data_IF_361110516132
#
_entry.id   IF_361110516132
#
_cell.length_a   1.000
_cell.length_b   1.000
_cell.length_c   1.000
_cell.angle_alpha   90.00
_cell.angle_beta   90.00
_cell.angle_gamma   90.00
#
_symmetry.space_group_name_H-M   'P 1'
#
loop_
_entity.id
_entity.type
_entity.pdbx_description
1 polymer ?
#
# COMPACT_ATOMS: atom_id res chain seq x y z
N UNK A 1 -3.45 -11.18 -16.51
CA UNK A 1 -4.75 -10.62 -16.85
C UNK A 1 -5.76 -11.81 -16.81
N UNK A 2 -7.26 -12.25 -16.51
CA UNK A 2 -8.09 -12.62 -15.80
C UNK A 2 -8.06 -13.20 -14.60
N UNK A 3 -6.95 -12.34 -13.71
CA UNK A 3 -7.08 -12.90 -12.04
C UNK A 3 -8.65 -11.59 -11.37
N UNK A 4 -9.02 -12.22 -10.37
CA UNK A 4 -9.78 -11.25 -9.29
C UNK A 4 -9.18 -9.66 -9.52
N UNK A 5 -8.05 -9.70 -9.02
CA UNK A 5 -7.46 -8.39 -9.01
C UNK A 5 -7.26 -7.24 -10.08
N UNK A 6 -6.71 -8.27 -11.84
CA UNK A 6 -7.32 -7.71 -12.78
C UNK A 6 -8.32 -7.08 -13.11
N UNK A 7 -9.75 -8.11 -13.03
CA UNK A 7 -10.74 -7.47 -12.89
C UNK A 7 -11.19 -6.47 -12.46
N UNK A 8 -10.89 -6.45 -10.81
CA UNK A 8 -11.34 -5.33 -9.95
C UNK A 8 -10.19 -4.09 -10.53
N UNK A 9 -9.27 -4.23 -11.12
CA UNK A 9 -8.93 -3.23 -11.17
C UNK A 9 -9.16 -2.58 -12.72
N UNK A 10 -9.33 -3.17 -14.29
CA UNK A 10 -10.10 -2.56 -14.82
C UNK A 10 -11.07 -1.88 -14.61
N UNK A 11 -12.34 -2.42 -13.99
CA UNK A 11 -13.48 -1.69 -12.88
C UNK A 11 -13.28 -0.93 -12.37
N UNK A 12 -12.32 -0.61 -11.83
CA UNK A 12 -11.75 0.68 -11.18
C UNK A 12 -11.07 1.57 -10.93
N UNK A 13 -10.45 1.62 -12.82
CA UNK A 13 -9.96 2.62 -13.35
C UNK A 13 -10.81 3.73 -13.82
N UNK A 14 -12.14 3.62 -14.06
CA UNK A 14 -13.27 4.80 -14.41
C UNK A 14 -13.70 5.13 -13.48
N UNK A 15 -13.82 4.72 -12.34
CA UNK A 15 -14.87 4.96 -11.07
C UNK A 15 -13.87 6.47 -10.29
N UNK A 16 -14.61 7.22 -9.83
CA UNK A 16 -14.12 8.12 -8.66
C UNK A 16 -13.66 7.36 -7.59
N UNK A 17 -12.96 8.04 -6.48
CA UNK A 17 -12.43 7.45 -5.21
C UNK A 17 -13.31 6.81 -4.51
N UNK A 18 -14.38 7.14 -4.36
CA UNK A 18 -15.71 7.02 -3.34
C UNK A 18 -15.95 5.36 -3.80
N UNK A 19 -16.23 5.76 -5.51
CA UNK A 19 -16.69 5.17 -6.21
C UNK A 19 -15.71 3.21 -6.03
N UNK A 20 -14.63 3.47 -6.21
CA UNK A 20 -13.36 2.36 -6.35
C UNK A 20 -13.57 2.17 -4.80
N UNK A 21 -13.53 2.38 -3.46
CA UNK A 21 -13.84 1.89 -2.35
C UNK A 21 -14.92 0.93 -2.00
N UNK A 22 -16.27 1.72 -2.84
CA UNK A 22 -17.37 0.70 -2.54
C UNK A 22 -17.61 -0.79 -3.26
N UNK A 23 -16.78 -0.23 -4.60
CA UNK A 23 -16.70 -1.59 -5.45
C UNK A 23 -15.34 -2.48 -4.53
N UNK A 24 -14.46 -1.87 -3.74
CA UNK A 24 -13.53 -2.76 -3.26
C UNK A 24 -14.67 -3.74 -2.38
N UNK A 25 -15.42 -2.79 -1.38
CA UNK A 25 -15.91 -3.54 -0.36
C UNK A 25 -16.77 -4.57 -1.21
N UNK A 26 -17.85 -4.40 -2.17
CA UNK A 26 -18.48 -4.98 -2.64
C UNK A 26 -18.27 -6.46 -3.72
N UNK A 27 -16.89 -6.67 -3.13
CA UNK A 27 -16.02 -7.70 -4.20
C UNK A 27 -15.88 -8.88 -2.54
N UNK A 28 -16.54 -10.16 -3.15
CA UNK A 28 -16.58 -11.17 -1.91
C UNK A 28 -15.32 -11.51 -1.75
N UNK A 29 -15.00 -12.11 -3.69
CA UNK A 29 -13.86 -12.95 -3.38
C UNK A 29 -12.46 -11.89 -2.90
N UNK A 30 -12.39 -10.50 -3.12
CA UNK A 30 -11.29 -9.99 -2.49
C UNK A 30 -10.83 -10.24 -0.95
N UNK A 31 -13.00 -9.80 -0.11
CA UNK A 31 -12.77 -10.05 0.96
C UNK A 31 -12.24 -11.63 1.78
N UNK A 32 -13.06 -12.44 0.57
CA UNK A 32 -12.75 -14.09 1.06
C UNK A 32 -11.20 -13.99 1.06
N UNK A 33 -10.09 -13.97 -0.01
CA UNK A 33 -8.95 -14.18 -0.09
C UNK A 33 -7.87 -13.34 0.80
N UNK A 34 -8.47 -11.76 1.70
CA UNK A 34 -7.95 -11.31 2.37
C UNK A 34 -8.43 -11.38 3.70
N UNK A 35 -9.76 -12.25 3.99
CA UNK A 35 -9.75 -13.46 5.13
C UNK A 35 -8.64 -14.58 5.32
N UNK A 36 -8.05 -15.13 4.54
CA UNK A 36 -7.42 -16.16 4.20
C UNK A 36 -5.82 -15.86 4.72
N UNK A 37 -5.77 -15.27 3.97
CA UNK A 37 -4.39 -14.12 4.01
C UNK A 37 -4.26 -13.79 5.57
N UNK A 38 -5.04 -13.37 6.32
CA UNK A 38 -5.18 -12.96 7.77
C UNK A 38 -5.35 -13.81 8.70
N UNK A 39 -5.43 -15.38 8.75
CA UNK A 39 -5.23 -16.59 9.41
C UNK A 39 -3.93 -17.24 8.99
N UNK A 40 -2.93 -16.51 8.27
CA UNK A 40 -1.92 -17.27 7.93
C UNK A 40 -0.79 -16.27 8.79
N UNK A 41 0.66 -16.79 9.03
CA UNK A 41 1.94 -15.85 9.28
C UNK A 41 1.56 -16.84 10.75
N UNK A 42 2.98 -16.30 11.58
CA UNK A 42 3.49 -17.02 12.69
C UNK A 42 2.76 -16.50 14.12
N UNK A 43 2.06 -15.65 13.61
CA UNK A 43 0.65 -14.60 14.96
C UNK A 43 -0.76 -15.17 14.59
N UNK A 44 -1.57 -15.67 15.98
CA UNK A 44 -2.57 -15.68 15.40
C UNK A 44 -3.51 -14.11 15.20
N UNK A 45 -4.29 -14.19 14.41
CA UNK A 45 -5.50 -13.53 14.16
C UNK A 45 -5.77 -12.85 15.32
N UNK A 46 -6.16 -11.13 15.40
CA UNK A 46 -6.74 -11.04 16.86
C UNK A 46 -8.05 -10.90 16.32
N UNK A 47 -9.05 -10.72 17.47
CA UNK A 47 -10.48 -10.77 17.82
C UNK A 47 -10.77 -9.53 16.62
N UNK A 48 -11.86 -9.35 15.95
CA UNK A 48 -12.70 -8.94 15.34
C UNK A 48 -12.72 -7.13 15.91
N UNK A 49 -13.19 -7.07 16.89
CA UNK A 49 -13.41 -6.14 17.82
C UNK A 49 -12.13 -5.49 18.83
N UNK A 50 -10.63 -6.15 18.62
CA UNK A 50 -9.50 -5.52 18.83
C UNK A 50 -9.18 -3.90 18.09
N UNK A 51 -8.62 -3.06 18.91
CA UNK A 51 -8.25 -1.72 18.56
C UNK A 51 -7.13 -1.88 18.01
N UNK A 52 -6.64 -1.66 16.61
CA UNK A 52 -5.64 -1.70 16.02
C UNK A 52 -4.76 -0.21 15.73
N UNK A 53 -3.95 -0.30 16.33
CA UNK A 53 -3.15 1.50 16.11
C UNK A 53 -2.10 1.13 14.78
N UNK A 54 -2.11 0.09 14.23
CA UNK A 54 -1.12 0.24 13.19
C UNK A 54 -1.60 0.12 11.99
N UNK A 55 -0.96 0.65 10.93
CA UNK A 55 -1.41 1.08 9.45
C UNK A 55 -0.46 0.40 8.17
N UNK A 56 -0.86 0.42 7.46
CA UNK A 56 -0.02 -0.17 6.02
C UNK A 56 -0.72 1.49 4.44
N UNK A 57 0.82 1.87 4.51
CA UNK A 57 0.95 2.75 3.19
C UNK A 57 1.56 2.21 2.57
N UNK A 58 1.39 2.63 0.71
CA UNK A 58 2.41 1.98 0.02
C UNK A 58 2.96 3.64 -0.43
N UNK A 59 4.23 3.40 -0.79
CA UNK A 59 5.23 4.11 -2.07
C UNK A 59 5.32 4.02 -3.46
N UNK A 60 5.03 4.39 -4.51
CA UNK A 60 5.67 4.44 -5.47
C UNK A 60 5.67 4.98 -6.62
N UNK A 61 6.69 4.68 -7.63
CA UNK A 61 7.13 5.55 -8.42
C UNK A 61 6.60 6.20 -9.72
N UNK A 62 5.36 6.88 -9.90
CA UNK A 62 4.67 7.18 -10.91
C UNK A 62 5.49 7.17 -12.09
N UNK A 63 4.14 7.38 -13.24
CA UNK A 63 5.22 7.38 -14.41
C UNK A 63 5.34 8.79 -14.86
N UNK A 64 4.96 9.88 -13.89
CA UNK A 64 5.39 11.01 -14.32
C UNK A 64 6.70 11.49 -13.22
N UNK A 65 7.45 10.20 -12.76
CA UNK A 65 8.66 10.47 -12.32
C UNK A 65 8.11 10.91 -10.60
N UNK A 66 7.25 11.21 -10.43
CA UNK A 66 6.93 11.27 -9.17
C UNK A 66 6.95 10.02 -7.90
N UNK A 67 7.02 10.58 -6.27
CA UNK A 67 7.29 9.87 -5.82
C UNK A 67 5.72 9.88 -4.92
N UNK A 68 5.04 8.65 -4.64
CA UNK A 68 3.73 9.24 -4.33
C UNK A 68 3.21 8.08 -3.02
N UNK A 69 2.99 8.40 -2.00
CA UNK A 69 2.22 8.00 -1.07
C UNK A 69 0.62 7.68 -1.39
N UNK A 70 0.59 6.56 -1.08
CA UNK A 70 -1.15 5.64 -1.28
C UNK A 70 -1.37 5.53 -0.25
N UNK A 71 -2.38 6.28 0.66
CA UNK A 71 -2.77 6.47 2.10
C UNK A 71 -4.56 6.30 1.81
N UNK A 72 -4.53 4.79 2.31
CA UNK A 72 -6.39 4.83 2.27
C UNK A 72 -7.32 5.91 3.14
N UNK A 73 -6.85 6.52 4.46
CA UNK A 73 -7.20 7.25 5.25
C UNK A 73 -7.46 8.74 4.98
N UNK A 74 -7.09 9.14 3.53
CA UNK A 74 -6.19 10.37 2.92
C UNK A 74 -7.72 10.59 2.31
N UNK A 75 -7.62 12.20 1.56
CA UNK A 75 -8.33 12.74 0.64
C UNK A 75 -7.10 12.32 -0.92
N UNK A 76 -6.90 11.64 -0.86
CA UNK A 76 -5.90 11.19 -2.10
C UNK A 76 -4.57 10.97 -2.02
N UNK A 77 -4.02 11.03 -2.90
CA UNK A 77 -2.22 10.40 -2.94
C UNK A 77 -1.70 11.75 -2.73
N UNK A 78 -0.53 11.33 -2.16
CA UNK A 78 0.55 12.96 -1.56
C UNK A 78 2.08 12.06 -2.45
N UNK A 79 2.07 13.44 -3.58
CA UNK A 79 3.29 13.65 -3.85
C UNK A 79 4.62 14.21 -2.81
N UNK A 80 5.34 13.06 -3.03
CA UNK A 80 6.91 13.23 -1.76
C UNK A 80 7.47 14.14 -2.52
N UNK A 81 8.03 13.63 -4.00
CA UNK A 81 8.70 14.43 -4.26
C UNK A 81 9.33 13.93 -5.85
N UNK A 82 10.21 14.29 -6.79
CA UNK A 82 10.35 13.75 -7.84
C UNK A 82 12.10 12.87 -7.58
N UNK A 83 11.57 11.45 -8.14
CA UNK A 83 12.86 10.69 -8.98
C UNK A 83 13.47 10.74 -9.97
N UNK A 84 14.92 10.83 -10.07
CA UNK A 84 15.38 11.33 -10.98
C UNK A 84 15.48 9.48 -12.41
N UNK A 85 15.54 9.22 -13.51
CA UNK A 85 14.99 8.65 -14.25
C UNK A 85 15.80 7.14 -14.06
N UNK A 86 17.11 7.06 -13.33
CA UNK A 86 17.73 5.92 -12.82
C UNK A 86 17.62 5.66 -11.25
N UNK A 87 16.38 6.38 -10.33
CA UNK A 87 16.36 6.19 -9.18
C UNK A 87 14.93 5.29 -9.21
N UNK A 88 14.76 4.75 -7.47
CA UNK A 88 13.26 3.79 -7.77
C UNK A 88 12.82 4.41 -6.50
N UNK A 89 11.56 3.67 -6.04
CA UNK A 89 11.02 3.81 -4.29
C UNK A 89 12.16 3.15 -3.55
N UNK A 90 13.44 2.48 -3.90
CA UNK A 90 14.08 1.91 -2.73
C UNK A 90 15.90 2.54 -2.83
N UNK A 91 16.11 3.62 -4.06
CA UNK A 91 16.73 4.48 -3.91
C UNK A 91 17.40 5.17 -2.65
N UNK A 92 18.33 5.82 -2.41
CA UNK A 92 18.61 6.44 -1.20
C UNK A 92 17.57 7.65 -1.42
N UNK A 93 17.35 8.45 -2.61
CA UNK A 93 16.28 9.20 -2.09
C UNK A 93 15.15 9.11 -1.93
N UNK A 94 14.57 7.75 -2.65
CA UNK A 94 13.33 7.46 -2.62
C UNK A 94 13.01 6.78 -1.31
N UNK A 95 13.90 6.52 -0.17
CA UNK A 95 13.56 6.03 1.25
C UNK A 95 13.62 7.40 2.25
N UNK A 96 14.39 8.31 1.46
CA UNK A 96 14.66 9.77 2.51
C UNK A 96 13.54 10.33 2.17
N UNK A 97 13.32 10.51 1.05
CA UNK A 97 11.47 11.32 0.55
C UNK A 97 10.45 10.64 1.29
N UNK A 98 10.29 9.02 1.31
CA UNK A 98 9.26 8.40 1.78
C UNK A 98 9.49 7.62 3.29
N UNK A 99 9.59 6.09 3.15
CA UNK A 99 9.22 5.65 4.27
C UNK A 99 10.33 6.34 5.74
N UNK A 100 11.34 6.62 5.61
CA UNK A 100 12.47 6.95 6.24
C UNK A 100 11.87 7.99 6.74
N UNK A 101 10.98 9.15 6.43
CA UNK A 101 10.25 10.46 7.28
C UNK A 101 9.30 9.93 7.98
N UNK A 102 8.76 8.36 8.23
CA UNK A 102 8.00 8.08 9.36
C UNK A 102 9.11 7.45 10.30
N UNK A 103 9.68 6.77 10.30
CA UNK A 103 11.05 6.64 11.24
C UNK A 103 11.39 7.58 12.03
N UNK A 104 11.56 8.79 11.29
CA UNK A 104 12.29 10.33 12.02
C UNK A 104 11.13 10.92 12.71
N UNK A 105 9.93 10.84 12.33
CA UNK A 105 8.77 11.30 12.74
C UNK A 105 8.60 10.81 14.61
N UNK A 106 8.54 9.50 14.65
CA UNK A 106 7.66 8.91 15.61
C UNK A 106 9.04 8.80 16.60
N UNK A 107 10.27 9.13 16.38
CA UNK A 107 11.02 9.75 17.59
C UNK A 107 11.40 8.53 18.64
N UNK A 108 11.13 7.19 18.77
CA UNK A 108 11.80 6.17 19.15
C UNK A 108 10.41 5.08 19.56
N UNK A 109 9.37 5.34 19.00
CA UNK A 109 8.38 4.13 18.26
C UNK A 109 9.32 2.96 17.38
N UNK A 110 9.43 1.73 17.78
CA UNK A 110 10.13 1.22 16.63
C UNK A 110 9.13 -0.30 15.99
N UNK A 111 7.77 0.37 16.21
CA UNK A 111 6.74 -1.10 15.72
C UNK A 111 6.21 -0.42 14.23
N UNK A 112 7.59 -0.68 13.59
CA UNK A 112 7.58 -0.52 12.02
C UNK A 112 7.70 -1.62 10.80
N UNK A 113 7.30 -1.77 9.63
CA UNK A 113 7.53 -3.21 9.54
C UNK A 113 7.62 -2.64 7.88
N UNK A 114 8.25 -3.18 6.51
CA UNK A 114 8.64 -2.72 5.26
C UNK A 114 8.88 -3.86 4.08
N UNK A 115 8.18 -3.86 3.84
CA UNK A 115 8.02 -4.84 2.50
C UNK A 115 8.37 -4.40 0.89
N UNK A 116 9.19 -5.12 0.29
CA UNK A 116 9.44 -4.62 -1.30
C UNK A 116 8.96 -5.49 -2.35
N UNK A 117 8.37 -4.74 -3.06
CA UNK A 117 7.72 -5.44 -4.28
C UNK A 117 8.86 -5.56 -5.74
N UNK A 118 9.78 -6.59 -5.75
CA UNK A 118 10.49 -6.45 -6.25
C UNK A 118 10.48 -8.03 -7.10
N UNK A 119 11.39 -8.08 -8.55
CA UNK A 119 11.07 -9.00 -9.41
C UNK A 119 11.80 -10.18 -8.69
N UNK A 120 11.22 -11.67 -8.87
CA UNK A 120 11.68 -13.25 -8.53
C UNK A 120 13.39 -13.11 -9.23
N UNK A 121 13.62 -13.58 -8.02
CA UNK A 121 15.23 -14.16 -7.89
C UNK A 121 15.64 -15.36 -8.86
N UNK A 122 14.67 -15.73 -10.11
CA UNK A 122 15.26 -16.64 -11.19
C UNK A 122 15.65 -16.11 -11.79
#
# INVERSE_FOLDING_TARGET
>A
EGSILDDLIKKSIPLPPAERSALLEKTPALADAHKAAATEGDTPAPDAQDDVDLHYVCFVKGKDGGLWELDGRRKGPIRRGDLDKDEDVLSEKGLSLGPLKFLEREGGDLRFSAVALAGTLD
#
